data_IF_282300554814
#
_entry.id   IF_282300554814
#
_cell.length_a   1.000
_cell.length_b   1.000
_cell.length_c   1.000
_cell.angle_alpha   90.00
_cell.angle_beta   90.00
_cell.angle_gamma   90.00
#
_symmetry.space_group_name_H-M   'P 1'
#
loop_
_entity.id
_entity.type
_entity.pdbx_description
1 polymer ?
#
# COMPACT_ATOMS: atom_id res chain seq x y z
N UNK A 1 -27.20 11.37 -20.87
CA UNK A 1 -26.00 12.06 -19.46
C UNK A 1 -24.89 10.85 -19.17
N UNK A 2 -24.18 11.27 -18.36
CA UNK A 2 -22.87 10.05 -17.65
C UNK A 2 -23.38 10.03 -16.69
N UNK A 3 -23.48 8.23 -16.35
CA UNK A 3 -23.12 8.49 -14.37
C UNK A 3 -22.36 8.67 -13.50
N UNK A 4 -22.64 8.73 -12.43
CA UNK A 4 -21.83 9.67 -11.52
C UNK A 4 -20.59 8.71 -11.88
N UNK A 5 -19.69 9.56 -11.14
CA UNK A 5 -18.32 8.36 -11.03
C UNK A 5 -17.27 9.18 -9.59
N UNK A 6 -16.97 8.06 -9.21
CA UNK A 6 -16.48 8.49 -7.36
C UNK A 6 -14.76 8.37 -7.99
N UNK A 7 -14.45 9.62 -7.33
CA UNK A 7 -13.06 9.77 -7.73
C UNK A 7 -12.03 9.71 -6.39
N UNK A 8 -10.89 9.20 -6.47
CA UNK A 8 -10.21 9.15 -5.17
C UNK A 8 -8.88 9.03 -5.41
N UNK A 9 -7.62 10.12 -4.32
CA UNK A 9 -6.67 9.71 -4.57
C UNK A 9 -6.28 9.05 -3.76
N UNK A 10 -4.81 8.02 -4.53
CA UNK A 10 -4.56 6.87 -3.58
C UNK A 10 -2.90 7.49 -3.72
N UNK A 11 -2.45 7.31 -2.47
CA UNK A 11 -0.91 7.60 -2.37
C UNK A 11 -0.30 6.36 -2.47
N UNK A 12 0.88 6.03 -2.81
CA UNK A 12 1.85 4.71 -2.23
C UNK A 12 3.10 5.09 -2.21
N UNK A 13 3.55 4.99 -1.12
CA UNK A 13 5.34 4.67 -0.94
C UNK A 13 5.82 3.55 -1.63
N UNK A 14 6.34 3.74 -2.01
CA UNK A 14 7.25 2.42 -3.04
C UNK A 14 8.54 2.63 -2.40
N UNK A 15 9.18 1.65 -1.37
CA UNK A 15 10.56 1.57 -0.52
C UNK A 15 11.50 0.27 -1.32
N UNK A 16 12.93 0.74 -1.00
CA UNK A 16 13.94 -0.25 -1.29
C UNK A 16 14.21 -0.51 -0.24
N UNK A 17 14.21 -1.75 0.57
CA UNK A 17 14.78 -1.87 1.86
C UNK A 17 15.66 -3.08 1.78
N UNK A 18 16.95 -2.84 2.76
CA UNK A 18 17.78 -3.79 2.35
C UNK A 18 17.92 -4.23 4.17
N UNK A 19 17.57 -5.56 3.85
CA UNK A 19 17.70 -6.41 5.10
C UNK A 19 18.68 -7.58 5.11
N UNK A 20 19.26 -8.38 5.41
CA UNK A 20 19.50 -9.35 6.37
C UNK A 20 18.76 -10.51 5.95
N UNK A 21 19.11 -12.02 5.27
CA UNK A 21 18.67 -13.38 5.14
C UNK A 21 19.60 -13.79 6.08
N UNK A 22 18.62 -13.95 6.62
CA UNK A 22 19.85 -15.12 8.18
C UNK A 22 20.26 -16.45 7.78
N UNK A 23 19.18 -17.31 6.94
CA UNK A 23 19.72 -17.97 6.76
C UNK A 23 21.11 -18.63 5.72
N UNK A 24 21.31 -17.26 5.01
CA UNK A 24 22.34 -17.70 4.10
C UNK A 24 23.53 -16.55 4.58
N UNK A 25 22.63 -15.46 5.47
CA UNK A 25 23.84 -14.52 6.39
C UNK A 25 24.33 -13.49 4.93
N UNK A 26 23.29 -13.33 4.49
CA UNK A 26 23.63 -12.95 2.68
C UNK A 26 22.84 -11.12 3.22
N UNK A 27 23.14 -9.95 2.38
CA UNK A 27 21.79 -8.80 2.57
C UNK A 27 21.63 -9.14 1.59
N UNK A 28 19.97 -8.39 1.41
CA UNK A 28 19.21 -8.52 0.24
C UNK A 28 18.55 -7.24 0.33
N UNK A 29 18.02 -6.55 -0.74
CA UNK A 29 17.30 -5.97 -1.40
C UNK A 29 15.80 -6.53 -1.63
N UNK A 30 14.87 -5.74 -1.28
CA UNK A 30 13.24 -5.93 -1.03
C UNK A 30 13.05 -4.69 -1.71
N UNK A 31 11.96 -4.69 -2.59
CA UNK A 31 10.83 -3.10 -3.01
C UNK A 31 9.63 -3.87 -2.51
N UNK A 32 9.36 -3.07 -1.55
CA UNK A 32 7.45 -2.82 -1.22
C UNK A 32 6.85 -1.33 -1.25
N UNK A 33 5.76 -2.01 -1.05
CA UNK A 33 4.63 -0.81 -1.59
C UNK A 33 3.86 -0.74 -0.36
N UNK A 34 3.58 0.92 0.17
CA UNK A 34 3.10 0.85 1.59
C UNK A 34 2.16 1.87 1.11
N UNK A 35 0.90 1.37 2.11
CA UNK A 35 -0.06 2.35 1.74
C UNK A 35 0.14 4.05 2.29
N UNK A 36 -0.11 5.21 1.84
CA UNK A 36 0.00 6.41 1.96
C UNK A 36 1.00 6.83 2.30
N UNK A 37 1.43 8.05 2.86
CA UNK A 37 2.19 9.22 2.83
C UNK A 37 3.30 9.05 4.25
N UNK A 38 4.32 9.23 4.03
CA UNK A 38 5.30 8.76 5.71
C UNK A 38 6.29 9.72 5.81
N UNK A 39 5.98 10.21 6.77
CA UNK A 39 6.48 11.08 7.53
C UNK A 39 8.48 11.54 7.29
N UNK A 40 8.65 10.42 7.84
CA UNK A 40 10.08 9.89 7.60
C UNK A 40 10.98 8.49 7.85
N UNK A 41 11.48 8.46 7.45
CA UNK A 41 12.28 7.47 7.11
C UNK A 41 11.74 6.12 8.41
N UNK A 42 12.20 6.55 9.56
CA UNK A 42 11.87 6.04 10.81
C UNK A 42 10.44 4.98 10.10
N UNK A 43 9.54 5.84 9.90
CA UNK A 43 8.34 5.40 9.90
C UNK A 43 7.94 4.07 9.04
N UNK A 44 8.97 4.46 8.00
CA UNK A 44 8.84 3.85 6.45
C UNK A 44 9.52 2.17 7.54
N UNK A 45 10.60 2.63 7.70
CA UNK A 45 11.29 1.27 8.30
C UNK A 45 10.03 0.62 9.32
N UNK A 46 9.20 1.12 10.51
CA UNK A 46 8.79 0.86 11.14
C UNK A 46 7.95 -0.53 10.25
N UNK A 47 6.89 0.18 9.19
CA UNK A 47 6.02 -0.37 8.76
C UNK A 47 6.48 -1.44 7.94
N UNK A 48 8.22 -1.28 7.65
CA UNK A 48 8.38 -2.42 6.11
C UNK A 48 8.77 -3.14 7.76
N UNK A 49 9.30 -3.70 8.79
CA UNK A 49 9.70 -4.44 9.55
C UNK A 49 7.98 -5.37 9.95
N UNK A 50 7.38 -4.41 9.88
CA UNK A 50 5.73 -5.24 10.17
C UNK A 50 5.40 -5.82 9.08
N UNK A 51 5.36 -5.42 7.85
CA UNK A 51 5.57 -6.35 6.48
C UNK A 51 5.80 -7.32 6.65
N UNK A 52 7.39 -7.45 6.18
CA UNK A 52 8.33 -8.14 5.82
C UNK A 52 9.74 -8.77 6.79
N UNK A 53 9.86 -8.56 7.81
CA UNK A 53 10.32 -8.71 8.92
C UNK A 53 10.11 -10.19 9.52
N UNK A 54 10.69 -10.88 9.12
CA UNK A 54 10.73 -12.20 10.12
C UNK A 54 11.76 -13.25 10.40
N UNK A 55 11.86 -13.96 11.17
CA UNK A 55 13.27 -14.62 12.03
C UNK A 55 14.36 -14.45 11.15
N UNK A 56 13.62 -14.90 9.27
CA UNK A 56 15.13 -15.45 8.40
C UNK A 56 14.78 -14.01 7.87
N UNK A 57 14.75 -13.31 8.07
CA UNK A 57 14.57 -11.81 7.27
C UNK A 57 14.95 -10.23 8.07
N UNK A 58 16.16 -9.99 8.48
CA UNK A 58 15.63 -8.91 8.94
C UNK A 58 15.95 -7.09 8.50
N UNK A 59 15.08 -6.48 8.67
CA UNK A 59 15.16 -5.23 8.22
C UNK A 59 16.53 -4.52 8.96
N UNK A 60 17.12 -3.91 7.86
CA UNK A 60 18.61 -3.00 7.80
C UNK A 60 18.00 -1.50 7.71
N UNK A 61 17.73 -1.55 6.66
CA UNK A 61 17.41 0.46 6.00
C UNK A 61 16.95 0.59 5.06
N UNK A 62 16.58 1.40 4.88
CA UNK A 62 15.75 2.20 3.69
C UNK A 62 17.21 2.57 2.58
N UNK A 63 17.02 1.89 1.80
CA UNK A 63 18.11 2.17 0.14
C UNK A 63 17.53 3.47 -0.39
N UNK A 64 15.92 3.48 -0.53
CA UNK A 64 15.49 4.50 -1.34
C UNK A 64 13.97 4.33 -1.19
N UNK A 65 13.11 5.77 -1.77
CA UNK A 65 11.67 5.54 -1.73
C UNK A 65 11.31 6.62 -2.46
N UNK A 66 9.96 6.29 -3.10
CA UNK A 66 9.48 7.30 -3.84
C UNK A 66 8.23 7.29 -3.40
N UNK A 67 7.12 8.80 -3.45
CA UNK A 67 5.59 8.34 -3.41
C UNK A 67 5.24 8.67 -4.88
N UNK A 68 3.75 7.75 -4.78
CA UNK A 68 3.24 7.75 -5.86
C UNK A 68 2.11 8.08 -5.77
N UNK A 69 1.44 9.17 -6.37
CA UNK A 69 0.43 9.75 -5.84
C UNK A 69 -0.59 9.28 -7.40
N UNK A 70 -1.93 8.74 -7.29
CA UNK A 70 -2.66 8.40 -8.35
C UNK A 70 -4.24 8.75 -8.35
N UNK A 71 -4.80 9.28 -9.18
CA UNK A 71 -5.73 10.02 -9.50
C UNK A 71 -6.90 9.09 -10.17
N UNK A 72 -7.51 8.01 -8.97
CA UNK A 72 -8.59 6.74 -9.89
C UNK A 72 -10.10 7.12 -9.64
N UNK A 73 -11.34 7.31 -10.57
CA UNK A 73 -11.82 7.42 -10.94
C UNK A 73 -13.02 5.99 -11.07
N UNK A 74 -14.64 6.02 -10.87
CA UNK A 74 -14.97 4.34 -11.25
C UNK A 74 -16.28 5.06 -11.23
N UNK A 75 -16.96 4.59 -11.87
CA UNK A 75 -18.69 4.60 -12.08
C UNK A 75 -18.69 4.30 -10.35
N UNK A 76 -20.23 5.14 -10.26
CA UNK A 76 -20.57 4.45 -8.69
C UNK A 76 -21.15 2.76 -9.56
N UNK A 77 -21.91 2.24 -10.23
CA UNK A 77 -21.98 1.27 -10.35
C UNK A 77 -20.80 0.63 -10.29
N UNK A 78 -20.24 0.42 -10.75
CA UNK A 78 -18.75 -0.47 -11.34
C UNK A 78 -18.14 -0.70 -9.93
N UNK A 79 -17.91 0.47 -9.47
CA UNK A 79 -17.61 1.07 -7.73
C UNK A 79 -18.42 -0.10 -6.85
N UNK A 80 -19.38 -0.14 -6.78
CA UNK A 80 -20.11 -1.22 -6.23
C UNK A 80 -20.19 -2.66 -6.63
N UNK A 81 -19.69 -3.03 -7.88
CA UNK A 81 -19.77 -4.02 -8.42
C UNK A 81 -18.08 -4.98 -7.52
N UNK A 82 -17.09 -4.11 -7.66
CA UNK A 82 -16.34 -4.20 -7.60
C UNK A 82 -15.71 -4.07 -6.29
N UNK A 83 -16.73 -3.44 -5.04
CA UNK A 83 -16.62 -3.35 -3.81
C UNK A 83 -17.02 -4.51 -3.58
N UNK A 84 -15.86 -5.03 -1.54
CA UNK A 84 -16.59 -6.01 -1.30
C UNK A 84 -17.98 -5.18 -0.15
N UNK A 85 -18.70 -5.97 -0.62
CA UNK A 85 -20.22 -5.52 0.19
C UNK A 85 -19.62 -5.80 1.68
N UNK A 86 -20.41 -4.21 2.13
CA UNK A 86 -20.65 -4.32 3.62
C UNK A 86 -22.05 -4.54 4.18
N UNK A 87 -22.20 -5.67 4.19
CA UNK A 87 -23.52 -5.89 4.79
C UNK A 87 -24.77 -5.11 5.64
N UNK A 88 -24.33 -3.91 4.85
CA UNK A 88 -25.21 -3.07 5.73
C UNK A 88 -26.06 -1.76 4.51
N UNK A 89 -26.05 -2.13 3.64
CA UNK A 89 -26.57 -2.28 2.83
C UNK A 89 -27.17 -1.01 2.38
N UNK A 90 -26.52 0.04 3.48
CA UNK A 90 -26.76 0.92 2.56
C UNK A 90 -26.30 1.47 1.68
N UNK A 91 -25.22 1.09 1.50
CA UNK A 91 -24.64 1.55 0.29
C UNK A 91 -25.47 1.09 -0.88
N UNK A 92 -26.05 -0.24 -0.74
CA UNK A 92 -26.72 -0.31 -2.38
C UNK A 92 -27.91 0.68 -2.63
N UNK A 93 -28.07 0.93 -1.22
CA UNK A 93 -29.13 1.87 -2.19
C UNK A 93 -29.49 3.25 -2.37
N UNK A 94 -27.99 3.23 -2.40
CA UNK A 94 -27.98 4.69 -3.02
C UNK A 94 -27.58 5.06 -4.14
N UNK A 95 -28.10 3.94 -5.14
CA UNK A 95 -28.28 4.01 -6.26
C UNK A 95 -29.13 4.55 -6.89
#
# INVERSE_FOLDING_TARGET
MKAPQITRTFTTTRATILGLDTINAEPMNKDIDLAGHFESEDKIIKAAKKLIETEDFKVCKLVRCEEITELRGMSVQKFLENSEVIPDKNATDNQ
#
